data_IF_122890197296
#
_entry.id   IF_122890197296
#
_cell.length_a   1.000
_cell.length_b   1.000
_cell.length_c   1.000
_cell.angle_alpha   90.00
_cell.angle_beta   90.00
_cell.angle_gamma   90.00
#
_symmetry.space_group_name_H-M   'P 1'
#
loop_
_entity.id
_entity.type
_entity.pdbx_description
1 polymer ?
#
# COMPACT_ATOMS: atom_id res chain seq x y z
N UNK A 1 13.50 -12.79 2.54
CA UNK A 1 13.30 -12.41 0.94
C UNK A 1 14.68 -11.30 0.81
N UNK A 2 14.99 -11.33 -0.62
CA UNK A 2 16.13 -10.27 -0.79
C UNK A 2 16.06 -9.21 -1.11
N UNK A 3 16.97 -8.09 -0.45
CA UNK A 3 16.79 -6.94 -0.75
C UNK A 3 16.19 -6.27 -1.97
N UNK A 4 16.48 -6.58 -2.90
CA UNK A 4 15.90 -6.58 -4.43
C UNK A 4 14.40 -6.50 -4.62
N UNK A 5 13.62 -7.79 -3.69
CA UNK A 5 12.60 -8.20 -4.30
C UNK A 5 11.60 -7.16 -2.69
N UNK A 6 12.35 -7.16 -1.81
CA UNK A 6 11.65 -6.23 -1.23
C UNK A 6 11.35 -4.76 -1.35
N UNK A 7 12.78 -4.15 -2.03
CA UNK A 7 12.29 -2.95 -2.76
C UNK A 7 11.39 -2.90 -4.63
N UNK A 8 11.57 -4.05 -4.66
CA UNK A 8 10.33 -4.18 -6.00
C UNK A 8 9.15 -4.14 -5.21
N UNK A 9 8.88 -4.97 -3.75
CA UNK A 9 7.25 -4.82 -3.59
C UNK A 9 6.74 -3.61 -3.29
N UNK A 10 8.20 -2.49 -2.80
CA UNK A 10 7.75 -1.41 -2.10
C UNK A 10 7.11 -0.66 -3.76
N UNK A 11 8.31 -0.59 -4.28
CA UNK A 11 8.08 0.21 -5.45
C UNK A 11 6.43 -0.20 -5.81
N UNK A 12 6.18 -1.54 -6.17
CA UNK A 12 4.81 -1.97 -6.79
C UNK A 12 3.78 -1.46 -5.81
N UNK A 13 3.89 -1.87 -5.18
CA UNK A 13 2.36 -0.96 -3.95
C UNK A 13 2.71 0.42 -3.72
N UNK A 14 3.05 1.22 -4.44
CA UNK A 14 2.79 2.55 -4.93
C UNK A 14 1.32 2.75 -5.86
N UNK A 15 1.76 1.66 -6.56
CA UNK A 15 0.45 1.42 -7.70
C UNK A 15 -1.14 1.53 -7.19
N UNK A 16 -1.57 0.13 -6.17
CA UNK A 16 -2.78 0.31 -5.16
C UNK A 16 -2.72 1.64 -4.67
N UNK A 17 -2.03 1.73 -3.90
CA UNK A 17 -1.97 3.45 -3.13
C UNK A 17 -2.29 4.78 -3.87
N UNK A 18 -1.91 4.45 -4.99
CA UNK A 18 -2.35 5.92 -6.07
C UNK A 18 -3.73 5.36 -6.85
N UNK A 19 -4.21 3.87 -7.12
CA UNK A 19 -5.46 3.77 -7.34
C UNK A 19 -6.51 3.64 -6.98
N UNK A 20 -6.61 3.33 -5.41
CA UNK A 20 -7.60 3.44 -4.57
C UNK A 20 -7.28 4.73 -3.89
N UNK A 21 -6.26 5.66 -4.18
CA UNK A 21 -6.24 6.96 -3.52
C UNK A 21 -7.42 7.84 -4.39
N UNK A 22 -7.03 7.79 -5.56
CA UNK A 22 -8.01 8.60 -6.53
C UNK A 22 -9.42 7.90 -6.49
N UNK A 23 -9.59 6.20 -6.40
CA UNK A 23 -11.04 5.75 -6.22
C UNK A 23 -11.19 6.80 -4.80
N UNK A 24 -10.79 6.80 -3.77
CA UNK A 24 -11.54 7.55 -2.87
C UNK A 24 -11.52 8.62 -2.65
N UNK A 25 -11.15 9.32 -3.32
CA UNK A 25 -11.07 11.08 -3.93
C UNK A 25 -12.56 11.21 -4.56
N UNK A 26 -12.87 10.67 -5.60
CA UNK A 26 -13.79 10.52 -6.45
C UNK A 26 -15.46 10.34 -5.46
N UNK A 27 -15.37 9.46 -4.66
CA UNK A 27 -15.93 8.80 -3.49
C UNK A 27 -16.62 9.82 -3.15
N UNK A 28 -15.53 10.44 -1.94
CA UNK A 28 -15.59 11.39 -0.39
C UNK A 28 -14.81 12.49 -0.56
N UNK A 29 -14.45 13.10 -1.95
CA UNK A 29 -13.81 14.27 -2.03
C UNK A 29 -12.65 14.68 -0.56
N UNK A 30 -11.96 13.92 0.09
CA UNK A 30 -12.25 14.31 1.42
C UNK A 30 -10.70 14.11 1.44
N UNK A 31 -9.88 14.26 1.53
CA UNK A 31 -7.94 14.10 1.67
C UNK A 31 -7.53 13.83 2.84
N UNK A 32 -8.92 13.28 3.86
CA UNK A 32 -8.63 12.54 4.93
C UNK A 32 -8.66 11.30 4.82
N UNK A 33 -9.62 10.89 4.07
CA UNK A 33 -9.97 9.52 3.29
C UNK A 33 -9.24 9.00 2.93
N UNK A 34 -8.62 9.71 1.91
CA UNK A 34 -7.49 9.26 0.78
C UNK A 34 -6.17 8.91 1.74
N UNK A 35 -5.60 9.90 2.48
CA UNK A 35 -4.25 9.84 4.15
C UNK A 35 -4.82 8.49 4.01
N UNK A 36 -6.05 7.98 4.89
CA UNK A 36 -6.32 6.79 5.54
C UNK A 36 -6.22 5.96 4.77
N UNK A 37 -6.12 5.43 3.52
CA UNK A 37 -6.14 4.30 2.33
C UNK A 37 -4.48 4.47 2.15
N UNK A 38 -3.79 5.36 2.00
CA UNK A 38 -2.73 5.48 1.62
C UNK A 38 -1.92 4.29 2.68
N UNK A 39 -2.41 5.04 4.14
CA UNK A 39 -1.62 4.21 5.18
C UNK A 39 -2.28 3.05 5.19
N UNK A 40 -3.29 2.24 5.07
CA UNK A 40 -3.78 0.82 4.79
C UNK A 40 -2.62 0.08 3.83
N UNK A 41 -2.36 0.81 2.67
CA UNK A 41 -1.23 0.26 1.99
C UNK A 41 -0.18 0.08 2.25
N UNK A 42 0.33 1.69 2.69
CA UNK A 42 1.90 1.02 3.40
C UNK A 42 1.71 0.36 4.43
N UNK A 43 0.86 0.06 5.56
CA UNK A 43 1.15 -0.94 6.66
C UNK A 43 0.45 -2.41 5.72
N UNK A 44 -0.07 -2.92 4.70
CA UNK A 44 -0.39 -4.20 4.53
C UNK A 44 1.33 -4.39 3.47
N UNK A 45 1.80 -3.42 2.59
CA UNK A 45 2.99 -3.55 2.04
C UNK A 45 3.91 -3.97 2.73
N UNK A 46 3.91 -3.32 4.03
CA UNK A 46 5.11 -3.17 4.95
C UNK A 46 4.70 -4.55 6.06
N UNK A 47 3.41 -5.41 5.87
CA UNK A 47 3.08 -6.28 6.56
C UNK A 47 3.87 -7.60 5.58
N UNK A 48 3.54 -7.66 4.09
CA UNK A 48 4.11 -8.57 3.32
C UNK A 48 6.06 -8.39 3.35
N UNK A 49 6.62 -7.09 2.98
CA UNK A 49 7.82 -6.86 3.16
C UNK A 49 8.95 -7.85 5.09
N UNK A 50 7.83 -7.41 5.56
CA UNK A 50 8.46 -7.68 7.10
C UNK A 50 8.16 -9.62 7.39
N UNK A 51 7.33 -9.79 6.37
CA UNK A 51 7.30 -11.59 6.09
C UNK A 51 6.02 -12.11 6.76
N UNK A 52 5.11 -11.27 7.95
CA UNK A 52 4.46 -11.78 8.50
C UNK A 52 3.25 -11.98 7.76
N UNK A 53 2.57 -11.56 6.57
CA UNK A 53 1.94 -12.61 5.73
C UNK A 53 2.53 -13.79 4.79
N UNK A 54 4.25 -14.02 5.31
CA UNK A 54 4.36 -15.00 4.28
C UNK A 54 4.25 -16.30 5.28
N UNK A 55 2.88 -16.65 6.04
CA UNK A 55 2.90 -18.17 6.54
C UNK A 55 2.26 -18.49 6.01
N UNK A 56 2.49 -19.25 4.65
CA UNK A 56 2.49 -20.56 3.60
C UNK A 56 3.59 -21.10 3.11
#
# INVERSE_FOLDING_TARGET
MDLFRKIGIGIVSMIPAFVLGGLVWEWFGSWLAVLGVVLLVAIFSGSIISGKLSTQ
#
